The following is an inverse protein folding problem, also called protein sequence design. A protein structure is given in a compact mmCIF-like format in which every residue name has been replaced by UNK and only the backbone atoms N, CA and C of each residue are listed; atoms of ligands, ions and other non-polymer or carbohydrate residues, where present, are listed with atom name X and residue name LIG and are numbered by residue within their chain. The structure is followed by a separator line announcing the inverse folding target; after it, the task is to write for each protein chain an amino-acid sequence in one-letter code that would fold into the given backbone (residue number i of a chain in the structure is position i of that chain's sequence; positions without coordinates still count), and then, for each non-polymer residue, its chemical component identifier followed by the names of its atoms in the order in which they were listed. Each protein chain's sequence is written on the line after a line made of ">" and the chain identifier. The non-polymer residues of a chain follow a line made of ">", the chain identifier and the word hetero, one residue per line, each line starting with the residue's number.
data_IF_947603624866
#
_entry.id   IF_947603624866
#
_cell.length_a   1.000
_cell.length_b   1.000
_cell.length_c   1.000
_cell.angle_alpha   90.00
_cell.angle_beta   90.00
_cell.angle_gamma   90.00
#
_symmetry.space_group_name_H-M   'P 1'
#
loop_
_entity.id
_entity.type
_entity.pdbx_description
1 polymer ?
#
# COMPACT_ATOMS: atom_id res chain seq x y z
N UNK A 1 -20.80 -19.24 -16.27
CA UNK A 1 -19.40 -19.13 -15.34
C UNK A 1 -19.55 -17.17 -15.58
N UNK A 2 -19.41 -16.27 -14.85
CA UNK A 2 -19.20 -15.36 -14.99
C UNK A 2 -17.68 -15.09 -15.27
N UNK A 3 -17.68 -13.65 -16.30
CA UNK A 3 -16.33 -13.73 -16.56
C UNK A 3 -15.94 -12.09 -15.87
N UNK A 4 -14.77 -12.44 -15.06
CA UNK A 4 -14.26 -10.84 -14.47
C UNK A 4 -12.99 -10.56 -15.26
N UNK A 5 -13.07 -9.21 -15.76
CA UNK A 5 -11.64 -8.72 -16.29
C UNK A 5 -10.97 -8.05 -15.13
N UNK A 6 -9.72 -8.27 -14.53
CA UNK A 6 -8.89 -7.93 -13.71
C UNK A 6 -8.43 -6.94 -14.49
N UNK A 7 -8.20 -5.45 -13.89
CA UNK A 7 -7.32 -4.64 -14.28
C UNK A 7 -5.84 -4.18 -13.49
N UNK A 8 -5.11 -5.50 -14.27
CA UNK A 8 -3.77 -6.00 -14.27
C UNK A 8 -2.44 -4.39 -14.67
N UNK A 9 -2.75 -3.84 -15.24
CA UNK A 9 -2.24 -2.60 -15.78
C UNK A 9 -0.96 -1.55 -14.94
N UNK A 10 -1.74 -1.91 -13.32
CA UNK A 10 -1.07 -0.96 -12.72
C UNK A 10 0.22 -2.05 -11.95
N UNK A 11 0.57 -3.12 -12.10
CA UNK A 11 1.75 -4.27 -11.88
C UNK A 11 2.81 -3.47 -13.11
N UNK A 12 3.08 -2.93 -12.13
CA UNK A 12 4.77 -2.36 -12.61
C UNK A 12 5.97 -3.37 -12.89
N UNK A 13 6.71 -3.13 -14.09
CA UNK A 13 7.90 -4.29 -14.44
C UNK A 13 9.17 -3.67 -14.26
N UNK A 14 9.38 -2.78 -13.21
CA UNK A 14 10.69 -2.17 -12.83
C UNK A 14 10.90 -2.18 -11.64
N UNK A 15 9.78 -1.75 -10.86
CA UNK A 15 9.58 -1.87 -8.98
C UNK A 15 8.47 -1.87 -8.53
N UNK A 16 7.81 -2.90 -7.61
CA UNK A 16 6.86 -2.59 -6.97
C UNK A 16 6.54 -1.62 -5.91
N UNK A 17 5.79 -0.39 -6.07
CA UNK A 17 5.01 0.53 -5.23
C UNK A 17 3.78 -0.10 -4.34
N UNK A 18 3.21 0.62 -3.46
CA UNK A 18 2.16 -0.17 -3.24
C UNK A 18 1.10 -0.46 -3.60
N UNK A 19 0.68 0.01 -4.88
CA UNK A 19 -0.41 0.05 -6.00
C UNK A 19 0.10 -1.19 -6.89
N UNK A 20 1.39 -1.01 -7.23
CA UNK A 20 1.69 -2.17 -8.10
C UNK A 20 2.10 -3.58 -6.96
N UNK A 21 1.79 -4.00 -5.76
CA UNK A 21 1.93 -4.77 -4.45
C UNK A 21 0.48 -5.09 -4.64
N UNK A 22 -0.21 -4.47 -4.65
CA UNK A 22 -1.70 -4.64 -4.07
C UNK A 22 -1.99 -5.54 -5.22
N UNK A 23 -1.85 -4.68 -6.93
CA UNK A 23 -2.49 -5.29 -7.30
C UNK A 23 -1.93 -7.09 -8.39
N UNK A 24 -0.84 -7.15 -7.97
CA UNK A 24 0.08 -8.58 -8.20
C UNK A 24 -0.44 -9.17 -7.30
N UNK A 25 -0.37 -9.02 -6.54
CA UNK A 25 -0.68 -9.94 -5.17
C UNK A 25 -2.12 -10.18 -4.93
N UNK A 26 -2.94 -9.80 -5.21
CA UNK A 26 -4.63 -9.78 -5.37
C UNK A 26 -4.95 -10.35 -6.30
N UNK A 27 -4.10 -10.03 -7.75
CA UNK A 27 -4.11 -11.15 -9.16
C UNK A 27 -3.93 -12.53 -8.78
N UNK A 28 -2.83 -12.39 -8.41
CA UNK A 28 -2.07 -14.08 -7.82
C UNK A 28 -3.55 -15.03 -7.11
N UNK A 29 -4.09 -14.05 -5.79
CA UNK A 29 -5.05 -14.51 -4.87
C UNK A 29 -6.50 -14.82 -5.42
N UNK A 30 -6.63 -14.27 -6.27
CA UNK A 30 -8.09 -13.63 -7.21
C UNK A 30 -7.68 -15.34 -8.30
N UNK A 31 -6.97 -14.94 -9.05
CA UNK A 31 -6.30 -16.35 -10.18
C UNK A 31 -6.88 -17.80 -8.97
N UNK A 32 -5.99 -17.78 -7.93
CA UNK A 32 -6.27 -19.74 -7.24
C UNK A 32 -7.74 -19.46 -6.87
N UNK A 33 -8.69 -18.59 -6.33
CA UNK A 33 -9.72 -18.98 -5.88
C UNK A 33 -11.25 -18.70 -6.95
N UNK A 34 -10.85 -18.12 -8.08
CA UNK A 34 -11.16 -17.88 -9.09
C UNK A 34 -12.51 -19.01 -9.52
N UNK A 35 -11.40 -20.48 -9.86
CA UNK A 35 -11.94 -21.49 -10.52
C UNK A 35 -13.47 -22.42 -9.14
N UNK A 36 -13.02 -22.68 -8.32
CA UNK A 36 -14.12 -22.54 -7.38
C UNK A 36 -15.14 -21.89 -6.91
N UNK A 37 -14.97 -20.75 -7.34
CA UNK A 37 -16.38 -19.71 -7.19
C UNK A 37 -17.13 -19.72 -8.62
N UNK A 38 -16.56 -20.40 -9.98
CA UNK A 38 -17.54 -20.66 -11.01
C UNK A 38 -17.09 -19.48 -11.87
N UNK A 39 -15.55 -18.42 -11.22
CA UNK A 39 -15.76 -17.04 -12.54
C UNK A 39 -14.26 -17.53 -12.76
N UNK A 40 -14.34 -16.99 -14.24
CA UNK A 40 -13.19 -16.59 -15.40
C UNK A 40 -12.29 -15.49 -15.53
N UNK A 41 -11.33 -15.33 -15.31
CA UNK A 41 -10.50 -14.40 -14.82
C UNK A 41 -9.68 -13.82 -16.28
N UNK A 42 -9.79 -12.96 -16.91
CA UNK A 42 -9.04 -12.33 -17.69
C UNK A 42 -8.31 -10.84 -17.13
N UNK A 43 -6.59 -11.04 -17.06
CA UNK A 43 -6.37 -9.93 -17.11
C UNK A 43 -5.86 -9.05 -17.90
N UNK A 44 -6.11 -7.38 -18.05
CA UNK A 44 -6.13 -6.55 -18.53
C UNK A 44 -4.76 -6.56 -18.25
N UNK A 45 -3.44 -6.00 -19.64
CA UNK A 45 -2.47 -5.70 -19.11
C UNK A 45 -1.99 -4.87 -20.58
N UNK A 46 -1.29 -3.96 -20.41
CA UNK A 46 -0.79 -3.00 -21.55
C UNK A 46 0.77 -3.28 -22.40
N UNK A 47 1.34 -3.92 -21.21
CA UNK A 47 2.95 -4.56 -21.72
C UNK A 47 3.02 -5.82 -21.25
N UNK A 48 3.61 -6.68 -23.01
CA UNK A 48 3.85 -8.22 -22.57
C UNK A 48 4.91 -8.44 -20.91
N UNK A 49 5.25 -7.89 -20.63
CA UNK A 49 6.28 -7.54 -19.55
C UNK A 49 5.34 -8.00 -18.18
N UNK A 50 4.65 -7.09 -18.36
CA UNK A 50 3.78 -7.63 -16.94
C UNK A 50 3.06 -9.12 -16.86
N UNK A 51 3.31 -9.94 -18.00
CA UNK A 51 3.01 -11.44 -17.90
C UNK A 51 3.60 -12.02 -16.84
N UNK A 52 4.83 -11.87 -16.76
CA UNK A 52 5.86 -12.00 -15.62
C UNK A 52 5.51 -11.93 -14.50
N UNK A 53 4.26 -11.28 -13.79
CA UNK A 53 3.96 -10.76 -12.53
C UNK A 53 2.68 -11.44 -12.29
N UNK A 54 2.02 -12.33 -13.14
CA UNK A 54 0.76 -12.93 -12.86
C UNK A 54 0.93 -14.43 -13.25
N UNK A 55 0.22 -15.08 -12.68
CA UNK A 55 0.08 -16.37 -12.15
C UNK A 55 0.06 -17.57 -13.72
N UNK A 56 1.01 -18.14 -14.04
CA UNK A 56 1.15 -18.70 -14.83
C UNK A 56 0.10 -19.22 -15.77
N UNK A 57 -0.01 -19.04 -17.18
CA UNK A 57 -1.24 -20.00 -17.79
C UNK A 57 -2.26 -18.61 -17.69
N UNK A 58 -1.99 -17.44 -17.23
CA UNK A 58 -3.53 -16.47 -16.76
C UNK A 58 -3.68 -16.10 -18.66
N UNK A 59 -5.01 -15.70 -18.36
CA UNK A 59 -5.75 -15.51 -20.02
C UNK A 59 -5.21 -14.15 -19.06
N UNK A 60 -4.62 -13.14 -20.63
CA UNK A 60 -4.58 -11.63 -20.64
C UNK A 60 -4.94 -11.12 -21.98
N UNK A 61 -5.36 -9.91 -22.08
CA UNK A 61 -6.02 -9.06 -22.88
C UNK A 61 -4.94 -7.99 -22.96
N UNK A 62 -4.48 -7.72 -23.74
CA UNK A 62 -3.32 -6.36 -24.13
C UNK A 62 -4.76 -5.16 -24.74
N UNK A 63 -4.53 -4.22 -23.88
CA UNK A 63 -5.06 -2.82 -24.03
C UNK A 63 -4.43 -1.66 -23.98
N UNK A 64 -4.76 -0.75 -23.86
CA UNK A 64 -3.88 1.15 -23.94
C UNK A 64 -3.17 1.32 -22.82
N UNK A 65 -2.25 1.52 -22.08
CA UNK A 65 -1.83 2.40 -20.38
C UNK A 65 -2.53 2.96 -20.35
N UNK A 66 -3.00 2.59 -18.90
CA UNK A 66 -3.77 3.40 -17.85
C UNK A 66 -3.63 4.99 -18.57
N UNK A 67 -2.63 5.71 -18.55
CA UNK A 67 -2.37 7.18 -18.58
C UNK A 67 -3.26 7.25 -20.24
N UNK A 68 -3.24 6.30 -21.39
CA UNK A 68 -4.21 6.75 -22.37
C UNK A 68 -4.89 8.14 -22.55
N UNK A 69 -4.79 9.18 -23.64
CA UNK A 69 -5.50 9.73 -23.75
C UNK A 69 -7.16 9.63 -24.19
N UNK A 70 -7.00 8.30 -24.41
CA UNK A 70 -8.37 7.30 -25.07
C UNK A 70 -9.03 6.72 -23.69
N UNK A 71 -8.11 6.53 -22.77
CA UNK A 71 -8.42 6.05 -21.39
C UNK A 71 -10.13 6.24 -20.95
N UNK A 72 -10.97 7.67 -20.88
CA UNK A 72 -12.29 7.76 -20.87
C UNK A 72 -13.01 6.82 -21.78
N UNK A 73 -12.68 6.30 -22.55
CA UNK A 73 -13.53 5.54 -23.83
C UNK A 73 -13.55 4.26 -23.70
N UNK A 74 -12.37 3.46 -22.79
CA UNK A 74 -11.64 2.22 -22.71
C UNK A 74 -13.02 1.08 -22.62
N UNK A 75 -13.92 1.50 -21.97
CA UNK A 75 -15.23 0.62 -21.67
C UNK A 75 -15.74 0.12 -22.82
N UNK A 76 -16.00 0.90 -23.97
CA UNK A 76 -16.09 0.95 -25.30
C UNK A 76 -15.81 -0.26 -25.96
N UNK A 77 -13.88 -0.29 -25.75
CA UNK A 77 -13.15 -1.54 -26.47
C UNK A 77 -13.66 -2.97 -25.78
N UNK A 78 -13.58 -2.79 -24.46
CA UNK A 78 -14.11 -3.88 -23.48
C UNK A 78 -15.36 -4.70 -23.86
N UNK A 79 -16.68 -3.59 -23.77
CA UNK A 79 -17.61 -3.98 -24.74
C UNK A 79 -17.38 -5.46 -25.68
N UNK A 80 -16.63 -5.07 -26.44
CA UNK A 80 -16.84 -5.97 -27.68
C UNK A 80 -15.70 -7.61 -26.66
N UNK A 81 -15.12 -7.53 -25.37
CA UNK A 81 -15.01 -8.95 -25.18
C UNK A 81 -16.05 -9.29 -23.89
N UNK A 82 -17.59 -8.35 -24.05
CA UNK A 82 -18.81 -9.03 -23.05
C UNK A 82 -18.14 -9.50 -22.00
N UNK A 83 -17.42 -8.81 -20.92
CA UNK A 83 -17.22 -9.28 -19.27
C UNK A 83 -18.48 -8.79 -18.53
N UNK A 84 -18.78 -9.55 -17.74
CA UNK A 84 -19.73 -9.37 -16.89
C UNK A 84 -19.37 -8.59 -15.58
N UNK A 85 -17.85 -8.30 -15.08
CA UNK A 85 -17.21 -7.90 -14.09
C UNK A 85 -15.93 -7.10 -14.68
N UNK A 86 -15.99 -5.73 -14.63
CA UNK A 86 -14.76 -5.17 -14.79
C UNK A 86 -13.81 -4.82 -12.98
N UNK A 87 -13.19 -5.58 -12.55
CA UNK A 87 -12.21 -4.82 -11.94
C UNK A 87 -11.14 -3.69 -11.94
N UNK A 88 -11.31 -2.94 -10.93
CA UNK A 88 -9.02 -1.98 -11.14
C UNK A 88 -9.20 -1.45 -9.68
N UNK A 89 -8.20 -2.00 -9.74
CA UNK A 89 -7.00 -1.88 -8.55
C UNK A 89 -7.07 0.00 -7.73
N UNK A 90 -7.39 0.72 -9.60
CA UNK A 90 -7.80 1.95 -9.18
C UNK A 90 -8.96 2.69 -9.80
N UNK A 91 -9.01 3.91 -9.74
CA UNK A 91 -10.19 5.17 -10.79
C UNK A 91 -10.54 5.20 -11.41
N UNK A 92 -9.53 4.92 -12.45
CA UNK A 92 -8.77 5.35 -13.47
C UNK A 92 -9.13 5.05 -15.01
N UNK A 93 -9.82 3.66 -15.15
CA UNK A 93 -10.47 3.39 -15.86
C UNK A 93 -11.47 4.14 -16.74
N UNK A 94 -11.56 3.98 -17.45
CA UNK A 94 -12.78 5.12 -18.69
C UNK A 94 -14.25 4.10 -18.36
N UNK A 95 -14.99 4.64 -17.91
CA UNK A 95 -16.46 4.31 -17.69
C UNK A 95 -17.56 4.94 -18.58
N UNK A 96 -17.33 5.38 -19.81
CA UNK A 96 -18.10 6.18 -20.63
C UNK A 96 -18.78 4.40 -21.79
N UNK A 97 -20.09 4.63 -21.76
CA UNK A 97 -20.91 3.55 -22.54
C UNK A 97 -20.21 2.33 -22.14
N UNK A 98 -20.21 2.14 -20.85
CA UNK A 98 -20.21 0.47 -20.72
C UNK A 98 -21.39 -0.40 -20.06
N UNK A 99 -21.43 -1.39 -20.93
CA UNK A 99 -22.29 -2.78 -20.80
C UNK A 99 -22.04 -3.53 -19.76
N UNK A 100 -20.78 -3.59 -18.53
CA UNK A 100 -20.61 -4.60 -17.65
C UNK A 100 -20.88 -3.59 -16.69
N UNK A 101 -20.69 -4.25 -15.71
CA UNK A 101 -20.57 -4.09 -13.93
C UNK A 101 -18.79 -3.79 -13.55
N UNK A 102 -19.10 -2.50 -12.80
CA UNK A 102 -17.22 -2.59 -12.38
C UNK A 102 -17.73 -1.66 -11.50
N UNK A 103 -16.26 -2.67 -10.39
CA UNK A 103 -15.51 -1.89 -9.17
C UNK A 103 -14.29 -1.32 -9.42
N UNK A 104 -14.30 -0.06 -9.12
CA UNK A 104 -13.28 0.84 -8.75
C UNK A 104 -12.81 0.54 -7.40
N UNK A 105 -11.21 0.98 -7.33
CA UNK A 105 -10.80 1.36 -6.16
C UNK A 105 -10.09 2.56 -5.97
N UNK A 106 -10.27 2.96 -4.98
CA UNK A 106 -9.76 4.28 -3.98
C UNK A 106 -9.07 4.11 -2.73
N UNK A 107 -7.72 4.01 -2.97
CA UNK A 107 -6.80 3.60 -1.52
C UNK A 107 -7.20 4.15 -0.59
N UNK A 108 -7.26 5.87 -0.74
CA UNK A 108 -7.39 6.98 0.24
C UNK A 108 -7.61 8.05 -0.06
N UNK A 109 -7.86 9.57 0.13
CA UNK A 109 -7.69 10.44 0.46
C UNK A 109 -6.44 11.46 0.61
N UNK A 110 -5.38 10.88 0.75
CA UNK A 110 -4.08 11.65 0.87
C UNK A 110 -4.08 12.73 0.61
N UNK A 111 -3.76 12.83 -0.81
CA UNK A 111 -3.87 13.98 -1.68
C UNK A 111 -4.42 15.02 -1.58
N UNK A 112 -5.77 14.86 -1.06
CA UNK A 112 -6.47 15.82 -0.33
C UNK A 112 -6.25 16.71 0.56
N UNK A 113 -5.72 16.31 1.70
CA UNK A 113 -5.33 16.65 2.29
C UNK A 113 -3.78 17.32 2.35
N UNK A 114 -2.85 16.69 1.27
CA UNK A 114 -1.63 16.98 1.68
C UNK A 114 -1.69 17.20 -0.33
N UNK A 115 -2.23 18.08 -0.14
CA UNK A 115 -1.96 18.77 -1.58
C UNK A 115 -0.33 19.44 -2.63
N UNK A 116 0.71 18.30 -2.50
CA UNK A 116 1.64 18.36 -3.42
C UNK A 116 1.84 17.55 -4.34
N UNK A 117 2.32 17.73 -5.00
CA UNK A 117 1.93 16.64 -6.21
C UNK A 117 3.57 16.09 -6.37
N UNK A 118 3.56 15.01 -6.92
CA UNK A 118 5.25 14.44 -7.05
C UNK A 118 5.79 14.92 -8.31
N UNK A 119 7.37 15.34 -7.65
CA UNK A 119 8.50 16.49 -7.95
C UNK A 119 8.27 15.85 -9.13
N UNK A 120 8.28 14.29 -9.66
CA UNK A 120 8.72 13.70 -11.05
C UNK A 120 7.95 14.25 -12.21
N UNK A 121 6.69 14.57 -11.80
CA UNK A 121 5.47 15.04 -13.04
C UNK A 121 6.39 16.05 -13.46
N UNK A 122 5.66 16.05 -14.95
CA UNK A 122 5.78 17.42 -16.04
C UNK A 122 4.84 18.25 -14.99
N UNK A 123 5.25 19.46 -15.02
CA UNK A 123 4.87 21.13 -14.50
C UNK A 123 3.13 20.92 -14.95
N UNK A 124 2.86 20.98 -16.19
CA UNK A 124 1.47 21.08 -16.62
C UNK A 124 0.55 19.50 -15.94
N UNK A 125 1.46 18.69 -15.82
CA UNK A 125 0.06 17.42 -15.12
C UNK A 125 0.26 18.36 -13.54
N UNK A 126 1.34 18.29 -12.98
CA UNK A 126 1.03 19.18 -11.69
C UNK A 126 0.08 20.26 -11.76
N UNK A 127 0.02 21.02 -12.63
CA UNK A 127 -1.31 21.95 -12.69
C UNK A 127 -2.06 21.46 -12.57
N UNK A 128 -2.42 20.18 -13.33
CA UNK A 128 -4.03 19.43 -13.66
C UNK A 128 -4.07 18.68 -12.27
N UNK A 129 -3.18 17.83 -12.17
CA UNK A 129 -3.13 17.48 -10.44
C UNK A 129 -3.86 17.92 -9.32
N UNK A 130 -3.28 19.62 -9.10
CA UNK A 130 -3.87 20.33 -8.14
C UNK A 130 -5.36 21.26 -8.18
N UNK A 131 -5.57 21.02 -9.57
CA UNK A 131 -6.91 21.56 -9.83
C UNK A 131 -7.77 20.76 -9.49
N UNK A 132 -7.78 18.92 -10.03
CA UNK A 132 -8.58 18.01 -9.61
C UNK A 132 -8.34 17.26 -7.77
N UNK A 133 -7.04 17.92 -7.27
CA UNK A 133 -7.58 17.75 -5.65
C UNK A 133 -7.86 18.98 -5.40
N UNK A 134 -8.57 20.24 -5.98
CA UNK A 134 -8.97 21.12 -5.09
C UNK A 134 -10.39 21.16 -4.48
N UNK A 135 -11.20 19.98 -4.78
CA UNK A 135 -12.13 19.66 -4.28
C UNK A 135 -12.78 17.75 -4.78
N UNK A 136 -13.59 17.47 -4.48
CA UNK A 136 -14.03 16.27 -4.21
C UNK A 136 -14.96 15.48 -5.37
N UNK A 137 -15.30 16.73 -6.42
CA UNK A 137 -16.27 16.71 -7.39
C UNK A 137 -15.80 15.90 -8.37
N UNK A 138 -14.42 16.00 -8.94
CA UNK A 138 -13.66 14.98 -10.22
C UNK A 138 -13.63 13.86 -9.86
N UNK A 139 -13.29 13.68 -8.67
CA UNK A 139 -13.57 12.19 -7.73
C UNK A 139 -14.52 11.91 -7.65
N UNK A 140 -15.72 12.62 -7.48
CA UNK A 140 -17.52 11.94 -6.68
C UNK A 140 -17.89 11.35 -8.55
N UNK A 141 -17.59 12.71 -9.35
CA UNK A 141 -18.23 11.63 -10.72
C UNK A 141 -17.36 10.25 -11.40
N UNK A 142 -15.94 10.56 -10.74
CA UNK A 142 -15.12 9.19 -11.46
C UNK A 142 -16.01 7.82 -10.60
N UNK A 143 -16.19 8.07 -9.34
CA UNK A 143 -16.67 6.91 -8.19
C UNK A 143 -17.94 6.90 -8.84
N UNK A 144 -18.73 7.79 -8.82
CA UNK A 144 -20.47 7.23 -8.92
C UNK A 144 -20.70 6.94 -10.19
N UNK A 145 -19.60 7.03 -11.29
CA UNK A 145 -19.99 6.05 -12.64
C UNK A 145 -19.56 4.69 -12.08
N UNK A 146 -19.12 4.34 -11.16
CA UNK A 146 -18.82 2.77 -10.87
C UNK A 146 -20.52 1.96 -10.51
N UNK A 147 -20.42 0.62 -10.32
CA UNK A 147 -21.50 -0.14 -9.35
C UNK A 147 -21.36 -0.35 -8.21
N UNK A 148 -19.79 -0.37 -7.83
CA UNK A 148 -18.89 -0.42 -6.26
C UNK A 148 -18.02 0.39 -6.00
N UNK A 149 -18.03 0.47 -5.54
CA UNK A 149 -16.14 1.47 -4.92
C UNK A 149 -15.67 0.17 -3.77
N UNK A 150 -14.32 -0.49 -4.01
CA UNK A 150 -13.81 -0.65 -3.44
C UNK A 150 -12.46 0.16 -2.66
N UNK A 151 -11.94 -0.22 -1.24
CA UNK A 151 -11.11 0.32 -0.75
C UNK A 151 -10.08 -0.37 0.38
N UNK A 152 -9.24 0.20 0.42
CA UNK A 152 -8.16 -0.92 0.90
C UNK A 152 -8.14 -1.03 3.06
N UNK A 153 -8.96 0.18 3.92
CA UNK A 153 -9.10 -0.30 4.89
C UNK A 153 -10.38 0.02 5.05
N UNK A 154 -11.22 -0.05 6.52
CA UNK A 154 -12.00 0.45 7.15
C UNK A 154 -12.13 2.16 7.59
N UNK A 155 -10.55 2.70 7.85
CA UNK A 155 -10.09 4.28 8.04
C UNK A 155 -10.50 4.50 6.86
N UNK A 156 -9.96 4.05 5.80
CA UNK A 156 -10.37 4.99 4.08
C UNK A 156 -11.75 4.93 3.68
N UNK A 157 -12.52 3.93 4.52
CA UNK A 157 -13.85 4.16 3.87
C UNK A 157 -14.76 5.24 4.96
N UNK A 158 -14.46 4.87 6.18
CA UNK A 158 -14.90 5.89 7.03
C UNK A 158 -14.49 7.43 7.04
N UNK A 159 -12.97 7.74 5.92
CA UNK A 159 -13.18 9.02 5.75
C UNK A 159 -13.72 9.21 4.29
N UNK A 160 -14.19 8.37 3.58
CA UNK A 160 -14.91 8.72 2.23
C UNK A 160 -16.33 8.65 2.85
N UNK A 161 -16.64 8.43 4.08
CA UNK A 161 -18.25 8.73 4.34
C UNK A 161 -18.58 9.77 4.78
N UNK A 162 -17.19 10.58 5.85
CA UNK A 162 -17.42 11.52 6.32
C UNK A 162 -17.09 12.87 5.11
N UNK A 163 -16.77 12.95 4.08
CA UNK A 163 -16.59 14.04 3.13
C UNK A 163 -17.40 13.41 1.99
N UNK A 164 -18.48 12.56 2.33
CA UNK A 164 -19.76 11.84 1.49
C UNK A 164 -19.10 11.50 -0.14
N UNK A 165 -18.14 10.75 -0.10
CA UNK A 165 -16.83 11.08 -1.43
C UNK A 165 -18.18 10.20 -2.58
N UNK A 166 -18.71 9.03 -2.47
CA UNK A 166 -19.40 8.74 -3.01
C UNK A 166 -20.84 7.94 -2.72
N UNK A 167 -22.00 7.86 -3.83
CA UNK A 167 -23.09 7.29 -3.85
C UNK A 167 -23.53 6.00 -3.57
N UNK A 168 -22.31 5.33 -3.99
CA UNK A 168 -22.23 3.90 -4.20
C UNK A 168 -22.32 3.56 -2.82
N UNK A 169 -22.16 1.36 -2.65
CA UNK A 169 -21.42 1.04 -1.74
C UNK A 169 -20.10 1.29 -1.97
N UNK A 170 -19.69 0.96 -0.64
CA UNK A 170 -18.08 1.14 -0.85
C UNK A 170 -17.15 -0.84 0.09
N UNK A 171 -17.01 -1.35 -0.40
CA UNK A 171 -16.48 -2.56 0.27
C UNK A 171 -14.78 -2.52 0.22
N UNK A 172 -14.72 -3.16 1.76
CA UNK A 172 -12.93 -3.01 1.98
C UNK A 172 -12.25 -4.55 1.77
N UNK A 173 -11.50 -4.13 0.57
CA UNK A 173 -10.68 -5.27 0.13
C UNK A 173 -9.44 -4.59 0.74
N UNK A 174 -8.92 -5.48 1.99
CA UNK A 174 -7.71 -4.52 2.83
C UNK A 174 -6.75 -5.66 1.99
N UNK A 175 -5.35 -4.58 1.98
CA UNK A 175 -3.96 -5.13 1.79
C UNK A 175 -3.60 -6.39 2.83
N UNK A 176 -2.73 -7.01 2.37
CA UNK A 176 -2.22 -8.15 3.56
C UNK A 176 -0.48 -7.95 3.33
N UNK A 177 0.28 -8.08 4.44
CA UNK A 177 1.52 -8.44 4.09
C UNK A 177 1.88 -9.46 3.20
N UNK A 178 3.40 -8.81 2.42
CA UNK A 178 4.05 -10.11 1.49
C UNK A 178 4.87 -11.51 2.81
N UNK A 179 5.19 -12.13 2.51
CA UNK A 179 5.87 -13.43 3.19
C UNK A 179 7.38 -13.07 2.71
N UNK A 180 7.87 -11.71 3.37
CA UNK A 180 9.36 -11.18 3.26
C UNK A 180 10.36 -12.93 4.57
N UNK A 181 9.79 -13.35 5.00
CA UNK A 181 10.09 -14.44 5.70
C UNK A 181 10.71 -15.44 4.69
N UNK A 182 10.22 -15.58 3.58
CA UNK A 182 10.25 -16.51 2.67
C UNK A 182 11.97 -16.29 1.69
N UNK A 183 11.98 -14.73 1.64
CA UNK A 183 13.18 -14.05 0.94
C UNK A 183 14.50 -14.46 1.87
N UNK A 184 14.30 -14.67 3.14
CA UNK A 184 15.28 -14.74 3.68
C UNK A 184 16.21 -16.08 3.61
N UNK A 185 17.66 -16.20 3.42
CA UNK A 185 18.49 -17.30 3.11
C UNK A 185 17.75 -18.21 4.38
N UNK A 186 18.63 -19.38 3.65
CA UNK A 186 18.11 -21.03 4.15
C UNK A 186 18.77 -20.88 5.69
N UNK A 187 17.81 -20.88 6.72
CA UNK A 187 18.20 -21.27 8.10
C UNK A 187 18.56 -19.88 9.14
N UNK A 188 18.24 -18.84 7.89
CA UNK A 188 18.35 -17.39 8.83
C UNK A 188 16.63 -17.36 9.21
N UNK A 189 16.35 -16.75 10.47
CA UNK A 189 15.39 -16.10 11.18
C UNK A 189 15.67 -14.94 11.53
N UNK A 190 14.27 -14.11 12.50
CA UNK A 190 14.54 -13.11 13.02
C UNK A 190 15.00 -13.16 14.27
N UNK A 191 16.40 -12.64 14.36
CA UNK A 191 16.91 -12.29 15.89
C UNK A 191 16.46 -11.16 16.00
N UNK A 192 16.09 -11.04 17.35
CA UNK A 192 15.17 -10.60 18.59
C UNK A 192 16.36 -9.06 18.89
N UNK A 193 15.67 -7.83 18.62
CA UNK A 193 16.41 -7.00 19.28
C UNK A 193 15.66 -5.36 18.89
N UNK A 194 16.31 -4.28 19.49
CA UNK A 194 16.42 -3.15 18.62
C UNK A 194 17.53 -1.79 18.66
N UNK A 195 18.56 -3.29 17.79
CA UNK A 195 19.78 -2.32 17.65
C UNK A 195 19.39 -1.16 15.99
N UNK A 196 18.53 -1.85 15.20
CA UNK A 196 18.22 -1.60 13.87
C UNK A 196 16.66 -0.87 13.60
N UNK A 197 16.68 0.38 13.45
CA UNK A 197 15.29 1.17 13.13
C UNK A 197 15.00 1.28 11.87
N UNK A 198 14.12 0.45 11.27
CA UNK A 198 14.32 0.43 9.93
C UNK A 198 12.79 1.29 9.25
N UNK A 199 13.22 1.55 8.47
CA UNK A 199 12.22 2.96 7.58
C UNK A 199 11.72 2.49 6.31
N UNK A 200 10.88 2.03 6.05
CA UNK A 200 10.62 1.72 4.32
C UNK A 200 9.09 2.70 3.93
N UNK A 201 9.92 3.56 2.68
CA UNK A 201 8.85 4.43 2.25
C UNK A 201 8.95 5.68 1.43
N UNK A 202 8.38 6.56 0.70
CA UNK A 202 8.86 7.73 0.29
C UNK A 202 8.99 8.67 1.28
N UNK A 203 9.70 9.71 0.20
CA UNK A 203 10.45 11.09 1.74
C UNK A 203 9.24 12.05 1.23
N UNK A 204 7.92 11.77 0.57
CA UNK A 204 7.17 12.97 1.04
C UNK A 204 7.15 13.85 1.95
N UNK A 205 6.74 14.45 2.36
CA UNK A 205 6.64 15.58 3.63
C UNK A 205 5.78 15.05 5.19
N UNK A 206 4.73 14.08 4.46
CA UNK A 206 3.08 13.45 5.41
C UNK A 206 4.31 12.83 5.71
N UNK A 207 5.37 12.24 5.41
CA UNK A 207 5.97 10.63 5.44
C UNK A 207 7.11 11.18 7.38
N UNK A 208 6.70 12.36 7.18
CA UNK A 208 7.50 13.10 8.41
C UNK A 208 8.94 12.11 8.57
N UNK A 209 9.91 12.06 8.15
CA UNK A 209 11.00 11.34 8.15
C UNK A 209 12.37 11.89 8.88
N UNK A 210 11.97 13.30 9.13
CA UNK A 210 12.61 14.35 9.82
C UNK A 210 12.34 13.87 11.68
N UNK A 211 11.33 13.96 12.03
CA UNK A 211 10.65 13.02 13.67
C UNK A 211 11.82 12.02 13.85
N UNK A 212 11.77 11.05 13.08
CA UNK A 212 12.54 9.73 12.92
C UNK A 212 14.23 10.10 13.20
N UNK A 213 14.79 10.96 12.18
CA UNK A 213 16.21 11.64 12.05
C UNK A 213 16.52 12.30 13.46
N UNK A 214 15.64 13.11 14.10
CA UNK A 214 15.62 13.85 15.72
C UNK A 214 15.86 13.30 16.16
N UNK A 215 14.61 11.93 16.36
CA UNK A 215 14.94 11.18 17.44
C UNK A 215 15.92 10.33 17.95
N UNK A 216 16.61 10.28 16.69
CA UNK A 216 18.29 9.48 16.85
C UNK A 216 18.94 10.26 17.77
N UNK A 217 18.80 11.49 18.54
CA UNK A 217 19.14 12.46 19.44
C UNK A 217 19.51 11.50 20.74
N UNK A 218 18.22 10.82 20.93
CA UNK A 218 18.11 9.98 22.27
C UNK A 218 18.06 8.33 21.88
N UNK A 219 19.25 8.28 21.05
CA UNK A 219 18.93 6.78 20.86
C UNK A 219 20.26 6.49 20.60
N UNK A 220 21.69 6.48 21.58
CA UNK A 220 22.52 6.48 21.36
C UNK A 220 23.02 4.98 20.96
N UNK A 221 23.82 4.24 20.02
CA UNK A 221 24.29 3.32 19.75
C UNK A 221 23.13 2.61 18.74
N UNK A 222 22.43 2.78 18.23
CA UNK A 222 21.43 2.43 17.27
C UNK A 222 21.80 3.19 16.19
N UNK A 223 21.25 2.66 14.71
CA UNK A 223 21.21 2.92 13.27
C UNK A 223 19.99 2.63 12.83
N UNK A 224 19.55 4.15 11.79
CA UNK A 224 18.63 4.51 11.36
C UNK A 224 19.03 4.43 10.13
N UNK A 225 18.10 3.23 9.53
CA UNK A 225 18.13 2.24 8.15
C UNK A 225 16.59 3.28 7.03
N UNK A 226 17.59 3.97 6.34
CA UNK A 226 16.54 4.86 5.42
C UNK A 226 16.52 4.47 4.04
N UNK A 227 15.26 3.18 3.29
CA UNK A 227 15.86 2.62 2.77
C UNK A 227 14.67 2.51 1.51
N UNK A 228 14.44 3.76 1.24
CA UNK A 228 14.04 3.98 -0.44
C UNK A 228 14.89 4.96 -1.03
N UNK A 229 14.21 4.91 -2.22
CA UNK A 229 15.48 6.08 -3.52
C UNK A 229 14.82 7.41 -2.72
N UNK A 230 15.56 8.38 -2.70
CA UNK A 230 15.47 9.58 -2.19
C UNK A 230 16.38 10.58 -3.46
N UNK A 231 16.04 11.83 -3.77
CA UNK A 231 16.27 12.69 -4.48
C UNK A 231 17.99 13.13 -3.33
N UNK A 232 18.88 13.98 -4.39
CA UNK A 232 19.88 14.27 -3.92
C UNK A 232 19.68 15.51 -2.73
N UNK A 233 18.65 16.52 -3.32
CA UNK A 233 18.20 17.58 -2.72
C UNK A 233 17.55 17.33 -1.04
N UNK A 234 16.56 16.17 -1.41
CA UNK A 234 15.67 15.85 0.25
C UNK A 234 16.89 14.78 0.91
N UNK A 235 17.89 13.91 0.31
CA UNK A 235 18.76 13.60 0.80
C UNK A 235 19.79 14.80 1.57
N UNK A 236 20.28 15.70 1.16
CA UNK A 236 21.20 17.05 1.39
C UNK A 236 19.51 17.68 2.81
N UNK A 237 18.59 18.02 2.66
CA UNK A 237 18.07 18.15 3.78
C UNK A 237 17.02 17.50 5.09
N UNK A 238 17.59 15.91 5.29
CA UNK A 238 17.68 15.30 6.05
C UNK A 238 18.91 14.49 6.95
N UNK A 239 20.25 15.18 6.29
CA UNK A 239 21.51 15.12 6.47
C UNK A 239 21.49 16.26 7.41
N UNK A 240 21.40 17.12 7.18
CA UNK A 240 21.63 18.61 8.05
C UNK A 240 20.65 18.37 8.96
N UNK A 241 19.26 17.63 9.29
CA UNK A 241 19.00 17.49 10.56
C UNK A 241 19.51 16.01 11.54
N UNK A 242 20.48 15.48 11.14
CA UNK A 242 21.32 13.98 11.63
C UNK A 242 21.91 14.74 12.46
N UNK A 243 21.41 14.27 13.99
CA UNK A 243 22.31 14.53 15.15
C UNK A 243 23.83 14.41 15.19
N UNK A 244 24.86 15.21 16.19
CA UNK A 244 25.81 14.95 16.04
C UNK A 244 25.93 13.52 16.87
N UNK A 245 26.71 12.78 16.05
CA UNK A 245 27.35 11.30 16.97
C UNK A 245 26.18 10.14 16.37
N UNK A 246 24.99 10.36 16.11
CA UNK A 246 24.19 9.47 15.44
C UNK A 246 24.29 9.28 14.23
N UNK A 247 24.00 7.39 14.29
CA UNK A 247 23.86 6.84 12.83
C UNK A 247 22.82 6.39 12.11
N UNK A 248 23.20 7.15 11.07
CA UNK A 248 21.46 7.45 9.72
C UNK A 248 22.31 7.15 8.31
N UNK A 249 22.06 5.73 7.79
CA UNK A 249 22.21 5.26 6.57
C UNK A 249 20.82 5.27 5.93
N UNK A 250 21.80 6.04 4.63
CA UNK A 250 21.09 6.54 3.33
C UNK A 250 20.78 4.94 2.59
N UNK A 251 20.31 3.89 2.27
CA UNK A 251 20.24 2.98 1.30
C UNK A 251 20.23 3.17 -0.28
N UNK A 252 19.22 4.16 -0.72
CA UNK A 252 18.81 4.58 -2.17
C UNK A 252 17.91 3.68 -3.02
N UNK A 253 17.61 2.60 -1.91
CA UNK A 253 16.99 2.03 -2.62
C UNK A 253 17.02 0.55 -2.36
N UNK A 254 16.38 -0.49 -1.81
CA UNK A 254 16.93 -2.15 -1.67
C UNK A 254 15.89 -3.10 -2.50
N UNK A 255 16.85 -4.22 -2.57
CA UNK A 255 15.27 -5.36 -3.31
C UNK A 255 14.80 -6.36 -1.85
N UNK A 256 13.68 -6.57 -2.21
CA UNK A 256 13.02 -7.14 -0.97
C UNK A 256 13.54 -8.18 -0.12
N UNK A 257 14.17 -8.76 -0.43
CA UNK A 257 15.45 -10.07 0.22
C UNK A 257 16.34 -9.22 0.87
N UNK A 258 17.10 -7.92 0.34
CA UNK A 258 17.63 -6.99 1.61
C UNK A 258 16.59 -6.01 2.56
N UNK A 259 15.85 -5.64 2.23
CA UNK A 259 14.19 -5.89 2.94
C UNK A 259 14.35 -6.66 4.17
N UNK A 260 13.92 -7.66 3.90
CA UNK A 260 13.75 -9.10 4.61
C UNK A 260 15.19 -9.22 5.53
N UNK A 261 16.09 -8.76 5.03
CA UNK A 261 16.96 -8.91 5.90
C UNK A 261 17.39 -8.31 6.75
N UNK A 262 17.25 -6.85 6.87
CA UNK A 262 17.51 -6.09 7.40
C UNK A 262 16.43 -5.87 8.80
N UNK A 263 15.00 -6.49 8.56
CA UNK A 263 13.82 -6.44 9.88
C UNK A 263 14.33 -7.43 10.08
N UNK A 264 14.86 -8.52 9.20
CA UNK A 264 15.74 -9.96 10.66
C UNK A 264 16.38 -9.52 12.01
N UNK A 265 17.45 -8.31 11.38
CA UNK A 265 18.20 -8.36 12.38
C UNK A 265 18.38 -7.46 13.00
N UNK A 266 17.68 -7.44 14.48
CA UNK A 266 17.96 -7.22 15.53
C UNK A 266 16.64 -5.83 15.26
N UNK A 267 15.95 -5.60 14.28
CA UNK A 267 15.17 -4.51 14.26
C UNK A 267 14.14 -3.81 14.42
N UNK A 268 13.64 -2.93 14.59
CA UNK A 268 12.31 -2.16 14.97
C UNK A 268 11.65 -1.36 13.41
N UNK A 269 10.85 -1.71 13.09
CA UNK A 269 10.04 -1.07 11.89
C UNK A 269 9.65 0.54 12.78
N UNK A 270 9.76 1.49 12.18
CA UNK A 270 9.71 2.80 12.66
C UNK A 270 8.92 3.83 11.50
N UNK A 271 7.75 4.30 11.57
CA UNK A 271 7.17 5.12 10.53
C UNK A 271 6.33 6.27 11.40
N UNK A 272 7.07 7.75 10.90
CA UNK A 272 5.77 8.77 11.70
C UNK A 272 5.59 9.44 10.77
N UNK A 273 5.05 8.45 9.73
CA UNK A 273 3.63 9.33 8.36
C UNK A 273 2.71 10.04 9.54
N UNK A 274 2.32 11.13 8.94
CA UNK A 274 1.09 11.62 9.30
C UNK A 274 -0.14 11.44 8.72
N UNK A 275 -0.31 10.91 7.85
CA UNK A 275 -1.12 10.23 6.51
C UNK A 275 -0.77 8.19 6.07
N UNK A 276 -1.61 7.96 5.90
CA UNK A 276 -1.20 6.51 5.30
C UNK A 276 -3.09 6.08 5.23
N UNK A 277 -2.69 5.12 3.82
CA UNK A 277 -3.95 4.55 3.46
C UNK A 277 -4.03 3.03 3.82
N UNK A 278 -2.91 2.52 3.94
CA UNK A 278 -2.93 1.00 5.20
C UNK A 278 -1.22 1.42 5.67
N UNK A 279 -0.37 1.08 5.01
CA UNK A 279 0.93 1.22 5.63
C UNK A 279 1.43 -0.45 5.61
N UNK A 280 1.81 -0.83 4.03
CA UNK A 280 2.42 -2.27 4.29
C UNK A 280 3.40 -2.69 4.81
N UNK A 281 4.91 -1.57 5.32
CA UNK A 281 5.80 -1.81 5.79
C UNK A 281 5.42 -2.13 7.30
N UNK A 282 4.21 -1.74 8.35
CA UNK A 282 4.29 -2.12 9.23
C UNK A 282 3.24 -3.41 9.01
N UNK A 283 2.34 -3.99 8.45
CA UNK A 283 2.16 -5.39 8.09
C UNK A 283 3.23 -6.15 8.06
N UNK A 284 3.74 -5.91 7.06
CA UNK A 284 5.41 -7.10 6.38
C UNK A 284 6.08 -7.09 8.04
N UNK A 285 6.35 -5.79 8.28
CA UNK A 285 7.24 -5.63 9.88
C UNK A 285 6.69 -7.25 11.08
N UNK A 286 5.28 -6.78 11.29
CA UNK A 286 4.38 -7.66 12.04
C UNK A 286 4.18 -8.83 11.62
N UNK A 287 3.93 -9.35 10.55
CA UNK A 287 3.77 -11.05 9.89
C UNK A 287 5.03 -11.57 10.07
N UNK A 288 6.22 -11.06 9.64
CA UNK A 288 8.00 -11.45 10.24
C UNK A 288 7.85 -11.13 11.77
N UNK A 289 7.08 -11.27 12.94
CA UNK A 289 7.34 -10.93 13.92
C UNK A 289 8.62 -10.17 14.59
N UNK A 290 8.47 -8.67 14.10
CA UNK A 290 9.06 -7.62 13.84
C UNK A 290 8.89 -6.62 14.76
N UNK A 291 8.99 -5.92 15.97
CA UNK A 291 7.90 -4.74 16.59
C UNK A 291 8.06 -3.77 15.92
N UNK A 292 6.88 -2.87 15.55
CA UNK A 292 7.06 -1.19 15.47
C UNK A 292 6.83 -0.51 16.22
N UNK A 293 6.85 0.72 16.07
CA UNK A 293 6.86 1.93 16.49
C UNK A 293 6.39 2.95 15.55
N UNK A 294 5.52 3.73 15.85
CA UNK A 294 4.38 4.27 14.76
C UNK A 294 3.85 5.23 15.41
N UNK A 295 3.24 6.48 14.66
CA UNK A 295 2.57 7.48 14.85
C UNK A 295 1.10 6.63 15.44
N UNK A 296 0.41 7.46 16.39
CA UNK A 296 -0.69 7.38 16.73
C UNK A 296 -1.88 7.88 16.13
N UNK A 297 -2.09 6.79 14.82
CA UNK A 297 -3.42 7.19 14.17
C UNK A 297 -4.48 6.27 13.71
N UNK A 298 -5.52 6.45 13.31
CA UNK A 298 -6.61 5.42 13.26
C UNK A 298 -6.28 4.20 11.87
N UNK A 299 -5.43 4.53 11.02
CA UNK A 299 -5.07 3.58 10.81
C UNK A 299 -3.98 2.62 10.96
N UNK A 300 -3.46 2.87 11.60
CA UNK A 300 -2.26 2.27 11.73
C UNK A 300 -2.40 1.18 13.55
N UNK A 301 -3.64 1.89 14.30
CA UNK A 301 -4.17 1.00 15.22
C UNK A 301 -5.34 0.02 14.45
N UNK A 302 -6.05 0.20 12.89
CA UNK A 302 -6.48 -0.84 12.63
C UNK A 302 -5.41 -2.06 12.61
N UNK A 303 -4.25 -1.50 11.36
CA UNK A 303 -3.21 -2.71 10.93
C UNK A 303 -2.58 -3.39 11.83
N UNK A 304 -2.37 -2.55 13.09
CA UNK A 304 -1.48 -3.18 13.90
C UNK A 304 -2.39 -3.44 15.49
N UNK A 305 -2.95 -2.90 16.15
CA UNK A 305 -3.97 -2.79 17.23
C UNK A 305 -2.89 -2.48 18.33
N UNK A 306 -2.78 -3.89 19.19
CA UNK A 306 -1.95 -3.55 20.00
C UNK A 306 -0.24 -3.92 20.18
N UNK A 307 -0.45 -4.57 18.11
CA UNK A 307 1.49 -5.14 17.87
C UNK A 307 2.25 -3.97 17.80
N UNK A 308 2.08 -2.84 18.22
CA UNK A 308 2.99 -1.67 17.81
C UNK A 308 2.96 -0.83 19.12
N UNK A 309 4.09 -0.04 19.12
CA UNK A 309 4.22 1.25 20.15
C UNK A 309 4.01 2.57 19.17
N UNK A 310 3.33 3.49 20.10
CA UNK A 310 2.25 4.51 19.28
C UNK A 310 3.15 5.84 20.24
N UNK A 311 3.21 6.58 19.22
CA UNK A 311 3.85 8.05 19.35
C UNK A 311 3.09 8.93 18.83
N UNK A 312 3.41 10.47 19.09
CA UNK A 312 2.67 11.57 18.54
C UNK A 312 3.80 11.68 17.62
N UNK A 313 2.89 11.88 15.95
CA UNK A 313 3.84 11.86 15.06
C UNK A 313 4.77 12.96 14.80
N UNK A 314 4.96 13.96 15.53
CA UNK A 314 5.92 15.09 15.16
C UNK A 314 6.64 14.92 16.85
N UNK A 315 6.47 14.35 17.67
CA UNK A 315 7.30 13.98 18.88
C UNK A 315 8.48 12.91 18.95
N UNK A 316 9.57 13.47 18.62
CA UNK A 316 10.96 12.71 17.97
C UNK A 316 10.55 11.96 19.41
N UNK A 317 11.06 12.71 20.98
CA UNK A 317 11.73 12.26 21.73
C UNK A 317 10.46 11.24 22.57
N UNK A 318 9.50 11.43 22.20
CA UNK A 318 8.08 10.17 22.29
C UNK A 318 8.65 8.88 21.44
N UNK A 319 8.76 8.71 20.68
CA UNK A 319 9.22 8.10 18.94
C UNK A 319 10.82 7.52 19.91
N UNK A 320 11.48 7.77 20.58
CA UNK A 320 12.70 7.62 21.40
C UNK A 320 12.36 6.98 22.44
N UNK A 321 11.38 7.19 23.02
CA UNK A 321 11.32 6.68 24.44
C UNK A 321 10.27 4.73 24.11
N UNK A 322 9.38 5.37 23.05
CA UNK A 322 8.85 4.23 22.86
C UNK A 322 9.70 3.06 21.97
N UNK A 323 10.69 3.48 20.84
CA UNK A 323 12.06 2.26 20.85
C UNK A 323 12.38 2.02 22.25
N UNK A 324 12.61 2.69 23.08
CA UNK A 324 13.59 1.96 24.28
C UNK A 324 12.94 1.16 25.09
N UNK A 325 11.31 0.98 24.79
CA UNK A 325 10.32 0.07 26.18
C UNK A 325 10.40 -0.99 25.34
N UNK A 326 11.21 -0.95 23.85
CA UNK A 326 11.33 -2.31 23.06
C UNK A 326 12.88 -3.44 23.97
N UNK A 327 13.39 -2.12 24.57
CA UNK A 327 14.48 -3.04 25.45
C UNK A 327 14.46 -4.00 26.57
N UNK A 328 13.16 -3.75 26.80
CA UNK A 328 12.20 -4.83 27.93
C UNK A 328 11.89 -6.34 27.39
N UNK A 329 12.60 -7.25 27.79
CA UNK A 329 12.52 -8.03 26.89
C UNK A 329 11.18 -8.92 26.79
N UNK A 330 10.44 -8.64 28.08
CA UNK A 330 8.53 -9.09 28.50
C UNK A 330 7.76 -8.22 27.41
N UNK A 331 8.12 -7.06 27.57
CA UNK A 331 7.74 -6.08 26.12
C UNK A 331 7.69 -6.32 25.31
N UNK A 332 9.33 -6.40 24.21
CA UNK A 332 9.45 -6.86 23.17
C UNK A 332 8.62 -8.41 22.83
N UNK A 333 8.30 -9.18 23.62
CA UNK A 333 7.59 -10.50 22.98
C UNK A 333 6.43 -10.42 23.18
N UNK A 334 6.08 -9.65 24.04
CA UNK A 334 4.41 -8.93 24.19
C UNK A 334 4.12 -8.40 22.69
N UNK A 335 4.63 -7.25 22.28
CA UNK A 335 4.53 -6.55 21.40
C UNK A 335 4.59 -7.70 19.92
N UNK A 336 5.44 -8.41 19.68
CA UNK A 336 5.60 -9.16 18.70
C UNK A 336 4.62 -10.11 18.31
N UNK A 337 3.90 -10.55 19.98
CA UNK A 337 2.82 -11.73 20.34
C UNK A 337 1.53 -11.05 19.35
N UNK A 338 1.11 -10.09 20.36
CA UNK A 338 0.13 -9.01 19.68
C UNK A 338 0.33 -8.81 18.35
N UNK A 339 1.25 -8.45 17.48
CA UNK A 339 1.55 -7.84 16.21
C UNK A 339 1.23 -9.19 15.14
N UNK A 340 1.77 -10.35 15.38
CA UNK A 340 1.42 -11.72 14.90
C UNK A 340 0.01 -12.20 14.61
N UNK A 341 -0.43 -12.01 15.88
CA UNK A 341 -2.17 -12.75 16.12
C UNK A 341 -2.79 -11.19 15.18
N UNK A 342 -2.58 -10.28 15.41
CA UNK A 342 -3.36 -8.87 15.15
C UNK A 342 -3.62 -9.23 13.57
N UNK A 343 -1.91 -9.28 12.92
CA UNK A 343 -1.80 -9.19 11.57
C UNK A 343 -2.44 -10.38 10.52
N UNK A 344 -2.24 -11.48 11.26
CA UNK A 344 -2.87 -12.99 10.37
C UNK A 344 -4.35 -12.98 10.34
N UNK A 345 -5.22 -11.58 10.79
CA UNK A 345 -6.78 -11.73 10.32
C UNK A 345 -6.85 -11.00 8.55
N UNK A 346 -5.37 -10.43 8.13
CA UNK A 346 -5.20 -10.07 6.68
C UNK A 346 -4.70 -10.87 6.06
N UNK A 347 -5.24 -10.94 5.28
CA UNK A 347 -4.79 -12.19 3.72
C UNK A 347 -4.85 -11.83 2.38
N UNK A 348 -4.38 -12.31 1.18
CA UNK A 348 -4.78 -12.01 0.73
C UNK A 348 -5.59 -13.11 -0.38
N UNK A 349 -6.03 -14.36 0.35
CA UNK A 349 -6.75 -15.37 0.07
C UNK A 349 -8.60 -14.62 0.44
N UNK A 350 -8.50 -13.95 1.57
CA UNK A 350 -9.39 -13.18 2.47
C UNK A 350 -9.71 -11.84 1.11
N UNK A 351 -9.21 -11.50 1.18
CA UNK A 351 -9.32 -10.13 0.31
C UNK A 351 -9.58 -10.34 -1.52
N UNK A 352 -9.41 -11.79 -1.96
CA UNK A 352 -9.76 -12.44 -2.85
C UNK A 352 -11.02 -12.71 -2.80
N UNK A 353 -11.13 -13.43 -1.35
CA UNK A 353 -13.04 -13.80 -1.12
C UNK A 353 -13.94 -12.69 -1.45
N UNK A 354 -13.43 -11.71 -0.55
CA UNK A 354 -14.54 -10.27 -0.95
C UNK A 354 -14.51 -9.65 -2.02
N UNK A 355 -13.32 -9.81 -2.97
CA UNK A 355 -13.86 -9.26 -4.42
C UNK A 355 -14.53 -10.19 -4.63
N UNK A 356 -14.70 -11.50 -5.25
CA UNK A 356 -14.95 -12.71 -5.99
C UNK A 356 -16.97 -12.65 -5.39
N UNK A 357 -17.14 -12.46 -3.98
CA UNK A 357 -17.99 -12.15 -3.64
C UNK A 357 -19.03 -11.06 -4.24
N UNK A 358 -18.27 -10.14 -4.04
CA UNK A 358 -18.68 -8.72 -4.71
C UNK A 358 -19.36 -8.93 -6.43
N UNK A 359 -18.35 -9.45 -6.95
CA UNK A 359 -18.43 -9.90 -8.24
C UNK A 359 -19.65 -10.48 -8.66
N UNK A 360 -19.64 -11.80 -7.75
CA UNK A 360 -20.59 -12.54 -7.88
C UNK A 360 -22.28 -12.49 -7.83
N UNK A 361 -22.26 -10.93 -6.43
CA UNK A 361 -23.40 -10.23 -6.72
C UNK A 361 -23.58 -9.19 -7.42
N UNK A 362 -22.85 -8.49 -8.22
CA UNK A 362 -22.85 -8.02 -9.56
C UNK A 362 -23.16 -8.63 -11.07
N UNK A 363 -23.12 -9.73 -10.65
CA UNK A 363 -23.14 -10.50 -11.92
C UNK A 363 -24.58 -10.90 -12.01
N UNK A 364 -25.46 -11.08 -10.76
CA UNK A 364 -26.92 -11.91 -10.90
C UNK A 364 -27.65 -10.47 -10.55
N UNK A 365 -26.96 -9.13 -10.48
CA UNK A 365 -27.70 -8.02 -10.13
C UNK A 365 -28.19 -6.73 -11.85
#
# INVERSE_FOLDING_TARGET
>A
MTRLYFDARYIRTDFHDGISRYSAELAAAVASAAPARGVEVTFLIFDERQRAFLPEGAETLIIGPPTAVSEPLRARELNRHRPDVVFSPMQTIGTMGRRYRQILTLHDTIYYRHRTPPKDLPWYVRVGWRLFHLSYVPQRMTLNAADVVATVSETSAQQFAAVKLTKRPVVVIPNAPQQLESLLPEGAGVVPGAQNLVYMGSFMPYKNVETLVRAMADLPGRTLHLLSRISPARRAELEALVPAGADVVFHGGVTDAEYATLLADRAVLVTASLDEGYGLPLAEALAMGVPAVVTDMPIFREVAGDGAKYAPGTDAASFAAAVRSLDDPGEYARTVAAGRAHIARFSWERSAGILLDTVARLARA
#
